data_IF_024277454687
#
_entry.id   IF_024277454687
#
_cell.length_a   1.000
_cell.length_b   1.000
_cell.length_c   1.000
_cell.angle_alpha   90.00
_cell.angle_beta   90.00
_cell.angle_gamma   90.00
#
_symmetry.space_group_name_H-M   'P 1'
#
loop_
_entity.id
_entity.type
_entity.pdbx_description
1 polymer ?
#
# COMPACT_ATOMS: atom_id res chain seq x y z
N UNK A 1 46.06 -24.16 -6.80
CA UNK A 1 44.72 -24.19 -6.59
C UNK A 1 43.80 -25.94 -6.82
N UNK A 2 44.39 -26.61 -6.89
CA UNK A 2 43.30 -28.12 -7.61
C UNK A 2 42.40 -28.43 -6.76
N UNK A 3 41.59 -28.11 -7.74
CA UNK A 3 39.80 -28.56 -7.56
C UNK A 3 39.25 -29.76 -7.24
N UNK A 4 39.09 -30.46 -6.23
CA UNK A 4 38.89 -31.92 -6.17
C UNK A 4 38.16 -32.25 -6.55
N UNK A 5 37.77 -33.43 -7.59
CA UNK A 5 37.28 -33.88 -8.43
C UNK A 5 36.02 -33.79 -7.49
N UNK A 6 34.66 -33.87 -7.41
CA UNK A 6 33.33 -33.53 -6.78
C UNK A 6 32.94 -32.51 -6.22
N UNK A 7 33.29 -31.52 -5.95
CA UNK A 7 33.31 -30.17 -5.11
C UNK A 7 31.90 -29.41 -5.93
N UNK A 8 32.20 -29.34 -7.54
CA UNK A 8 31.69 -28.69 -7.92
C UNK A 8 30.02 -29.57 -8.63
N UNK A 9 29.82 -30.63 -8.70
CA UNK A 9 28.99 -31.41 -8.64
C UNK A 9 28.46 -31.32 -7.13
N UNK A 10 28.16 -31.27 -6.03
CA UNK A 10 27.77 -31.43 -4.92
C UNK A 10 26.87 -30.01 -4.85
N UNK A 11 27.53 -28.74 -5.20
CA UNK A 11 26.43 -27.44 -5.62
C UNK A 11 25.55 -27.78 -6.97
N UNK A 12 26.09 -28.50 -8.37
CA UNK A 12 24.77 -28.44 -9.39
C UNK A 12 23.63 -29.46 -8.50
N UNK A 13 24.12 -30.35 -7.74
CA UNK A 13 22.94 -31.51 -7.30
C UNK A 13 21.58 -30.35 -6.34
N UNK A 14 22.51 -29.55 -5.62
CA UNK A 14 21.44 -28.97 -5.11
C UNK A 14 20.90 -27.74 -5.38
N UNK A 15 20.87 -27.53 -6.42
CA UNK A 15 20.79 -26.53 -7.36
C UNK A 15 19.59 -26.64 -8.34
N UNK A 16 20.13 -27.68 -9.10
CA UNK A 16 19.58 -28.65 -10.13
C UNK A 16 17.79 -28.99 -9.98
N UNK A 17 17.15 -27.76 -10.95
CA UNK A 17 15.63 -28.07 -11.19
C UNK A 17 14.96 -28.19 -9.16
N UNK A 18 15.52 -27.24 -8.09
CA UNK A 18 14.85 -27.39 -7.38
C UNK A 18 13.66 -26.47 -7.43
N UNK A 19 12.26 -26.79 -7.41
CA UNK A 19 11.18 -26.30 -7.53
C UNK A 19 11.00 -25.06 -6.73
N UNK A 20 9.96 -24.48 -6.64
CA UNK A 20 9.04 -23.07 -5.90
C UNK A 20 9.41 -24.27 -4.71
N UNK A 21 9.92 -23.72 -3.75
CA UNK A 21 10.37 -24.52 -2.15
C UNK A 21 8.72 -24.01 -1.80
N UNK A 22 8.17 -25.53 -0.93
CA UNK A 22 6.86 -24.67 -0.60
C UNK A 22 6.54 -23.54 0.59
N UNK A 23 7.56 -23.70 1.16
CA UNK A 23 7.97 -22.66 2.46
C UNK A 23 8.16 -21.30 2.25
N UNK A 24 8.95 -21.31 1.44
CA UNK A 24 9.17 -19.62 0.91
C UNK A 24 7.95 -19.27 -0.43
N UNK A 25 6.79 -19.79 -0.82
CA UNK A 25 6.04 -20.01 -1.41
C UNK A 25 5.07 -19.58 -0.43
N UNK A 26 4.98 -20.17 0.62
CA UNK A 26 3.83 -19.12 1.82
C UNK A 26 4.26 -18.51 2.11
N UNK A 27 5.31 -18.06 2.90
CA UNK A 27 6.23 -16.63 3.05
C UNK A 27 5.29 -15.85 1.97
N UNK A 28 6.37 -15.24 0.67
CA UNK A 28 5.50 -14.83 -0.28
C UNK A 28 4.51 -14.71 -0.24
N UNK A 29 3.46 -15.81 -0.02
CA UNK A 29 1.86 -15.19 -0.33
C UNK A 29 1.13 -14.45 0.96
N UNK A 30 1.56 -14.42 2.33
CA UNK A 30 1.63 -14.02 3.59
C UNK A 30 1.86 -12.20 3.53
N UNK A 31 2.98 -12.21 3.54
CA UNK A 31 3.73 -10.92 3.05
C UNK A 31 2.56 -10.24 1.90
N UNK A 32 2.75 -10.42 1.16
CA UNK A 32 1.91 -10.12 -0.12
C UNK A 32 0.38 -9.67 0.21
N UNK A 33 -0.26 -10.70 1.07
CA UNK A 33 -1.71 -10.59 1.30
C UNK A 33 -1.71 -9.09 2.19
N UNK A 34 -0.33 -9.21 3.29
CA UNK A 34 0.07 -8.01 4.49
C UNK A 34 0.27 -6.89 3.29
N UNK A 35 0.90 -6.70 2.43
CA UNK A 35 1.21 -5.63 1.55
C UNK A 35 0.29 -4.57 0.57
N UNK A 36 -0.67 -5.80 0.41
CA UNK A 36 -2.08 -5.55 -0.52
C UNK A 36 -2.91 -4.74 0.52
N UNK A 37 -3.06 -5.28 1.90
CA UNK A 37 -4.25 -4.55 2.70
C UNK A 37 -3.85 -3.42 3.40
N UNK A 38 -2.18 -2.96 3.39
CA UNK A 38 -1.78 -1.92 3.89
C UNK A 38 -2.13 -0.49 2.29
N UNK A 39 -1.72 -0.73 1.74
CA UNK A 39 -1.40 -0.82 0.61
C UNK A 39 -2.84 0.20 0.16
N UNK A 40 -3.53 -0.35 0.57
CA UNK A 40 -5.58 -0.60 0.45
C UNK A 40 -6.29 0.53 1.33
N UNK A 41 -5.32 -0.03 2.82
CA UNK A 41 -5.51 1.09 3.56
C UNK A 41 -4.78 2.43 3.68
N UNK A 42 -3.63 2.66 3.17
CA UNK A 42 -3.14 3.81 2.81
C UNK A 42 -3.79 4.62 1.54
N UNK A 43 -4.21 4.40 0.44
CA UNK A 43 -4.80 4.81 -0.58
C UNK A 43 -6.45 5.22 -0.14
N UNK A 44 -7.08 4.38 0.34
CA UNK A 44 -8.20 5.08 1.18
C UNK A 44 -8.29 6.20 2.14
N UNK A 45 -7.02 6.23 2.71
CA UNK A 45 -6.79 7.50 3.63
C UNK A 45 -6.29 8.60 2.74
N UNK A 46 -5.59 7.97 2.02
CA UNK A 46 -4.84 9.37 1.10
C UNK A 46 -6.17 9.82 0.35
N UNK A 47 -7.24 9.34 -0.30
CA UNK A 47 -8.31 9.51 -0.97
C UNK A 47 -9.13 10.63 0.30
N UNK A 48 -9.17 9.70 1.01
CA UNK A 48 -10.19 11.07 2.48
C UNK A 48 -9.46 12.01 2.58
N UNK A 49 -8.56 11.69 3.07
CA UNK A 49 -7.53 13.18 2.95
C UNK A 49 -7.31 14.01 1.51
N UNK A 50 -7.34 13.85 0.46
CA UNK A 50 -7.65 14.70 -0.87
C UNK A 50 -8.97 15.05 -0.76
N UNK A 51 -10.03 14.02 -1.08
CA UNK A 51 -11.12 14.45 -1.16
C UNK A 51 -11.74 15.43 0.10
N UNK A 52 -11.33 15.08 1.55
CA UNK A 52 -11.97 15.78 2.66
C UNK A 52 -11.84 17.69 2.08
N UNK A 53 -10.36 17.88 1.55
CA UNK A 53 -10.02 19.26 1.80
C UNK A 53 -10.70 19.74 0.15
N UNK A 54 -11.50 18.71 -0.54
CA UNK A 54 -11.95 19.40 -1.42
C UNK A 54 -13.21 19.56 -0.99
N UNK A 55 -13.74 18.65 -0.24
CA UNK A 55 -15.08 18.53 0.39
C UNK A 55 -15.57 20.32 1.40
N UNK A 56 -14.18 19.62 2.49
CA UNK A 56 -14.26 21.34 2.81
C UNK A 56 -14.21 22.32 2.07
N UNK A 57 -14.09 22.62 0.93
CA UNK A 57 -13.45 24.22 -0.17
C UNK A 57 -14.61 24.31 -0.92
N UNK A 58 -15.76 23.04 -1.07
CA UNK A 58 -17.12 23.75 -1.78
C UNK A 58 -17.96 23.66 -0.97
N UNK A 59 -17.99 23.37 0.93
CA UNK A 59 -18.67 23.64 1.31
C UNK A 59 -18.67 24.95 2.05
N UNK A 60 -17.74 25.48 2.30
CA UNK A 60 -17.25 27.04 3.11
C UNK A 60 -18.52 27.93 2.41
N UNK A 61 -18.48 28.45 1.18
CA UNK A 61 -19.17 29.78 1.13
C UNK A 61 -20.14 29.22 0.92
N UNK A 62 -21.01 28.18 0.95
CA UNK A 62 -22.10 28.52 1.01
C UNK A 62 -22.72 28.31 2.47
N UNK A 63 -22.47 28.23 3.80
CA UNK A 63 -22.24 28.40 5.23
C UNK A 63 -22.28 29.83 5.49
N UNK A 64 -21.27 30.78 4.92
CA UNK A 64 -20.49 31.48 5.18
C UNK A 64 -21.91 32.81 4.63
N UNK A 65 -21.97 32.63 3.37
CA UNK A 65 -22.98 33.75 3.32
C UNK A 65 -24.41 33.24 3.47
N UNK A 66 -24.94 32.30 4.09
CA UNK A 66 -26.37 32.23 4.29
C UNK A 66 -26.06 32.57 6.06
N UNK A 67 -25.03 33.18 6.52
CA UNK A 67 -25.02 33.45 7.90
C UNK A 67 -24.49 35.08 7.95
N UNK A 68 -24.15 35.58 6.77
CA UNK A 68 -23.83 36.71 6.62
C UNK A 68 -24.99 37.50 6.06
N UNK A 69 -26.28 37.33 5.23
CA UNK A 69 -27.14 37.10 5.14
C UNK A 69 -28.40 37.53 5.93
N UNK A 70 -28.59 36.31 6.55
CA UNK A 70 -29.13 36.33 8.37
C UNK A 70 -28.86 37.45 9.02
N UNK A 71 -27.43 38.19 8.94
CA UNK A 71 -26.82 39.25 9.84
C UNK A 71 -27.29 40.54 9.53
N UNK A 72 -27.72 40.90 8.03
CA UNK A 72 -28.31 41.96 7.87
C UNK A 72 -29.44 42.41 7.92
N UNK A 73 -30.49 41.28 7.61
CA UNK A 73 -31.57 41.31 8.04
C UNK A 73 -32.40 41.88 9.14
N UNK A 74 -31.28 42.10 10.31
CA UNK A 74 -31.32 42.52 11.59
C UNK A 74 -31.27 43.60 12.15
N UNK A 75 -30.48 44.68 10.82
CA UNK A 75 -29.96 46.07 11.52
C UNK A 75 -31.51 47.31 11.01
#
# INVERSE_FOLDING_TARGET
MSLRPGTRTEVRKKSYKTGVDADEARRRREDNLLEIRKNKREDNLLKKRREGLLFQSQSQPLLDAAQHAANIEKK
#
